data_IF_208610580559
#
_entry.id   IF_208610580559
#
_cell.length_a   1.000
_cell.length_b   1.000
_cell.length_c   1.000
_cell.angle_alpha   90.00
_cell.angle_beta   90.00
_cell.angle_gamma   90.00
#
_symmetry.space_group_name_H-M   'P 1'
#
loop_
_entity.id
_entity.type
_entity.pdbx_description
1 polymer ?
#
# COMPACT_ATOMS: atom_id res chain seq x y z
N UNK A 1 7.38 14.57 -1.75
CA UNK A 1 8.17 13.31 -1.43
C UNK A 1 6.96 13.29 0.09
N UNK A 2 6.30 11.93 0.38
CA UNK A 2 5.59 11.83 1.71
C UNK A 2 6.47 10.99 2.27
N UNK A 3 6.16 11.02 3.84
CA UNK A 3 6.69 10.03 4.82
C UNK A 3 5.55 9.75 5.32
N UNK A 4 5.16 8.33 5.72
CA UNK A 4 4.24 7.92 6.21
C UNK A 4 5.05 6.63 7.27
N UNK A 5 3.51 6.72 8.82
CA UNK A 5 4.26 6.07 9.86
C UNK A 5 3.26 4.72 9.35
N UNK A 6 3.69 3.82 9.34
CA UNK A 6 3.19 2.42 9.67
C UNK A 6 2.27 1.51 10.49
N UNK A 7 1.37 1.58 10.97
CA UNK A 7 0.84 0.90 12.37
C UNK A 7 0.73 -0.74 12.17
N UNK A 8 0.39 -1.57 13.14
CA UNK A 8 -0.19 -2.62 12.90
C UNK A 8 -1.84 -2.94 12.72
N UNK A 9 -2.35 -1.62 13.72
CA UNK A 9 -3.99 -1.89 13.10
C UNK A 9 -4.02 -0.47 13.44
N UNK A 10 -5.62 -0.31 13.01
CA UNK A 10 -6.26 1.50 13.43
C UNK A 10 -6.53 1.19 15.26
N UNK A 11 -5.90 0.34 15.91
CA UNK A 11 -6.43 0.44 17.12
C UNK A 11 -5.70 2.02 18.05
N UNK A 12 -5.86 1.83 18.96
CA UNK A 12 -5.24 3.14 20.04
C UNK A 12 -4.38 2.72 20.40
N UNK A 13 -4.17 1.12 20.78
CA UNK A 13 -2.56 0.81 21.19
C UNK A 13 -1.63 0.16 20.26
N UNK A 14 -1.78 0.63 18.86
CA UNK A 14 -1.44 -0.01 17.75
C UNK A 14 0.29 0.07 17.68
N UNK A 15 0.80 -0.87 17.19
CA UNK A 15 2.49 -0.59 17.24
C UNK A 15 2.78 0.04 16.24
N UNK A 16 3.62 1.13 16.35
CA UNK A 16 4.39 1.73 15.29
C UNK A 16 5.29 0.12 14.96
N UNK A 17 5.13 -0.45 13.51
CA UNK A 17 5.80 -0.62 12.54
C UNK A 17 6.70 -0.86 11.53
N UNK A 18 6.74 0.52 11.26
CA UNK A 18 7.80 0.83 10.15
C UNK A 18 7.25 2.33 9.90
N UNK A 19 7.97 2.56 8.58
CA UNK A 19 8.12 3.97 7.52
C UNK A 19 7.87 3.68 6.10
N UNK A 20 7.64 4.59 5.88
CA UNK A 20 7.04 4.65 4.22
C UNK A 20 7.60 5.71 3.49
N UNK A 21 8.43 5.92 2.52
CA UNK A 21 9.04 6.66 1.87
C UNK A 21 8.40 7.06 0.17
N UNK A 22 6.98 7.94 -0.24
CA UNK A 22 6.86 7.98 -1.57
C UNK A 22 7.34 8.71 -2.03
N UNK A 23 8.20 9.16 -3.11
CA UNK A 23 8.48 9.70 -4.21
C UNK A 23 8.01 9.68 -5.33
N UNK A 24 8.08 10.81 -6.32
CA UNK A 24 7.52 10.73 -8.00
C UNK A 24 8.10 10.54 -8.62
N UNK A 25 8.02 9.78 -9.95
CA UNK A 25 8.57 9.15 -11.58
C UNK A 25 9.65 10.04 -11.39
N UNK A 26 9.91 11.92 -11.12
CA UNK A 26 10.62 12.41 -11.44
C UNK A 26 12.26 12.22 -10.60
N UNK A 27 12.28 12.44 -9.06
CA UNK A 27 12.91 11.45 -8.27
C UNK A 27 13.59 10.30 -8.48
N UNK A 28 12.47 9.52 -8.75
CA UNK A 28 12.95 7.93 -9.03
C UNK A 28 13.74 7.86 -9.92
N UNK A 29 13.89 8.36 -11.27
CA UNK A 29 14.60 7.87 -12.44
C UNK A 29 15.68 9.30 -12.20
N UNK A 30 16.33 9.53 -11.00
CA UNK A 30 17.66 9.75 -10.46
C UNK A 30 18.47 9.20 -9.73
N UNK A 31 17.21 8.03 -9.11
CA UNK A 31 18.31 7.20 -8.24
C UNK A 31 19.46 6.21 -8.81
N UNK A 32 20.26 6.00 -8.08
CA UNK A 32 21.23 5.21 -8.85
C UNK A 32 20.31 3.48 -8.67
N UNK A 33 21.06 2.54 -9.61
CA UNK A 33 19.72 1.51 -10.05
C UNK A 33 20.31 0.02 -8.99
N UNK A 34 21.05 0.57 -7.84
CA UNK A 34 21.02 -0.52 -6.37
C UNK A 34 19.65 0.20 -6.03
N UNK A 35 19.79 1.73 -5.73
CA UNK A 35 18.44 2.43 -5.31
C UNK A 35 17.42 1.87 -5.70
N UNK A 36 17.02 1.84 -6.62
CA UNK A 36 15.71 1.58 -7.15
C UNK A 36 15.22 0.08 -6.96
N UNK A 37 15.97 -0.42 -6.68
CA UNK A 37 15.74 -1.77 -6.27
C UNK A 37 15.50 -2.21 -4.97
N UNK A 38 14.77 -0.80 -3.92
CA UNK A 38 14.46 -0.57 -2.57
C UNK A 38 13.23 -0.22 -2.92
N UNK A 39 12.63 0.18 -4.15
CA UNK A 39 11.23 1.08 -4.33
C UNK A 39 10.28 -0.05 -4.92
N UNK A 40 9.20 -0.06 -4.56
CA UNK A 40 8.06 -0.60 -5.41
C UNK A 40 6.74 -0.01 -5.58
N UNK A 41 6.38 -0.61 -6.56
CA UNK A 41 4.75 0.53 -7.22
C UNK A 41 3.56 0.17 -6.55
N UNK A 42 2.71 0.83 -6.53
CA UNK A 42 1.78 1.51 -6.19
C UNK A 42 0.09 0.28 -6.88
N UNK A 43 0.55 0.04 -8.09
CA UNK A 43 -0.66 0.13 -9.17
C UNK A 43 -1.95 -0.92 -9.07
N UNK A 44 -0.88 -2.20 -8.75
CA UNK A 44 -2.01 -3.39 -8.19
C UNK A 44 -2.65 -3.14 -6.94
N UNK A 45 -2.09 -2.81 -5.56
CA UNK A 45 -2.83 -2.85 -4.48
C UNK A 45 -3.94 -1.69 -4.64
N UNK A 46 -3.38 -0.91 -5.37
CA UNK A 46 -4.42 0.22 -5.67
C UNK A 46 -6.02 -0.18 -6.74
N UNK A 47 -5.33 -0.82 -7.69
CA UNK A 47 -6.67 -1.11 -8.64
C UNK A 47 -7.31 -2.43 -8.82
N UNK A 48 -6.70 -3.10 -7.41
CA UNK A 48 -7.06 -4.67 -6.83
C UNK A 48 -8.05 -4.20 -5.72
N UNK A 49 -8.50 -3.43 -5.34
CA UNK A 49 -9.13 -2.55 -4.08
C UNK A 49 -9.16 -2.95 -2.99
N UNK A 50 -7.05 -3.17 -3.15
CA UNK A 50 -6.87 -4.00 -1.28
C UNK A 50 -6.33 -2.42 -0.75
N UNK A 51 -5.99 -1.45 -1.03
CA UNK A 51 -5.76 -0.41 -0.35
C UNK A 51 -7.00 0.49 -0.39
N UNK A 52 -6.92 0.94 1.03
CA UNK A 52 -8.90 1.66 1.22
C UNK A 52 -7.91 3.10 1.87
N UNK A 53 -8.29 4.17 1.92
CA UNK A 53 -8.77 5.81 2.89
C UNK A 53 -9.66 4.71 3.14
N UNK A 54 -9.55 4.93 4.82
CA UNK A 54 -10.77 4.84 5.40
C UNK A 54 -11.84 5.80 6.12
N UNK A 55 -13.07 6.28 5.93
CA UNK A 55 -13.53 7.42 5.93
C UNK A 55 -13.62 7.75 7.49
N UNK A 56 -12.90 8.97 7.99
CA UNK A 56 -13.07 8.86 9.71
C UNK A 56 -14.36 9.31 9.84
N UNK A 57 -14.55 8.10 11.52
CA UNK A 57 -15.78 8.12 11.62
C UNK A 57 -16.65 9.34 11.91
N UNK A 58 -15.73 10.30 11.87
CA UNK A 58 -16.22 11.72 12.60
C UNK A 58 -16.29 12.95 11.33
N UNK A 59 -15.96 11.57 9.96
CA UNK A 59 -16.14 12.92 8.87
C UNK A 59 -17.68 13.15 8.57
N UNK A 60 -18.01 14.67 8.42
CA UNK A 60 -19.23 14.86 7.38
C UNK A 60 -19.82 14.56 6.49
N UNK A 61 -18.59 14.30 5.09
CA UNK A 61 -18.83 13.98 4.61
C UNK A 61 -19.20 12.69 3.72
N UNK A 62 -20.75 12.98 3.35
CA UNK A 62 -21.35 11.66 2.67
C UNK A 62 -20.59 10.73 1.74
N UNK A 63 -20.44 9.35 1.97
CA UNK A 63 -20.01 7.98 1.50
C UNK A 63 -20.00 8.42 -0.09
N UNK A 64 -20.65 8.65 -1.06
CA UNK A 64 -20.49 9.29 -2.41
C UNK A 64 -19.42 10.27 -2.61
N UNK A 65 -19.54 11.26 -1.88
CA UNK A 65 -18.00 12.48 -1.80
C UNK A 65 -16.86 11.69 -1.24
N UNK A 66 -16.80 11.09 -0.38
CA UNK A 66 -16.24 10.61 0.39
C UNK A 66 -15.13 9.66 -0.94
N UNK A 67 -16.06 8.33 -1.47
CA UNK A 67 -15.36 7.94 -2.53
C UNK A 67 -14.52 8.33 -3.52
N UNK A 68 -15.08 9.93 -4.50
CA UNK A 68 -14.07 10.20 -4.97
C UNK A 68 -13.40 10.82 -4.79
N UNK A 69 -13.00 11.32 -3.68
CA UNK A 69 -11.74 12.18 -2.66
C UNK A 69 -10.78 10.65 -2.34
N UNK A 70 -11.02 9.54 -1.83
CA UNK A 70 -10.41 8.52 -1.94
C UNK A 70 -9.95 8.41 -3.52
N UNK A 71 -10.17 8.12 -4.55
CA UNK A 71 -10.05 7.64 -5.88
C UNK A 71 -9.33 8.79 -6.24
N UNK A 72 -9.52 9.41 -6.10
CA UNK A 72 -8.37 10.91 -6.74
C UNK A 72 -7.01 10.29 -6.03
N UNK A 73 -7.42 10.24 -4.57
CA UNK A 73 -6.00 10.23 -3.70
C UNK A 73 -5.08 9.11 -4.47
N UNK A 74 -6.08 8.08 -4.85
CA UNK A 74 -5.03 6.48 -5.32
C UNK A 74 -4.62 6.75 -5.90
N UNK A 75 -5.33 7.32 -7.48
CA UNK A 75 -4.85 8.09 -8.91
C UNK A 75 -3.64 8.59 -8.45
N UNK A 76 -3.18 9.45 -7.37
CA UNK A 76 -2.45 10.27 -6.96
C UNK A 76 -1.19 9.46 -6.68
N UNK A 77 -1.36 7.89 -5.59
CA UNK A 77 -0.75 7.09 -5.20
C UNK A 77 -0.21 6.58 -6.55
N UNK A 78 -0.78 5.87 -7.42
CA UNK A 78 -0.12 5.38 -8.70
C UNK A 78 0.86 6.08 -9.06
N UNK A 79 1.05 6.99 -9.50
CA UNK A 79 2.33 7.80 -9.90
C UNK A 79 3.52 8.09 -9.00
N UNK A 80 3.29 7.67 -7.54
CA UNK A 80 4.36 7.52 -6.86
C UNK A 80 5.33 6.47 -6.99
N UNK A 81 6.40 6.06 -5.89
CA UNK A 81 7.08 4.95 -5.91
C UNK A 81 7.30 4.71 -4.24
N UNK A 82 7.23 3.66 -3.82
CA UNK A 82 7.06 3.14 -2.54
C UNK A 82 8.45 2.66 -1.82
N UNK A 83 9.19 3.58 -0.95
CA UNK A 83 10.49 2.63 -0.09
C UNK A 83 9.56 2.30 1.43
N UNK A 84 9.51 1.08 1.90
CA UNK A 84 8.78 0.65 3.00
C UNK A 84 9.93 -0.34 3.93
N UNK A 85 10.07 -0.18 5.15
CA UNK A 85 10.82 -0.40 5.98
C UNK A 85 10.22 -0.96 7.29
N UNK A 86 9.73 -2.47 7.58
CA UNK A 86 8.94 -2.96 8.69
C UNK A 86 10.23 -2.89 9.56
N UNK A 87 10.46 -2.15 11.16
CA UNK A 87 11.21 -2.57 12.04
C UNK A 87 10.60 -3.79 13.21
N UNK A 88 9.30 -4.10 13.08
CA UNK A 88 8.47 -5.09 14.16
C UNK A 88 7.82 -5.69 13.36
N UNK A 89 8.39 -7.39 13.57
CA UNK A 89 7.28 -8.30 13.05
C UNK A 89 6.66 -9.07 13.84
N UNK A 90 5.26 -7.87 13.88
CA UNK A 90 4.40 -8.37 14.99
C UNK A 90 3.36 -9.64 15.06
N UNK A 91 3.37 -10.07 13.99
CA UNK A 91 3.15 -11.49 13.37
C UNK A 91 4.22 -12.77 14.24
N UNK A 92 5.39 -12.40 14.60
CA UNK A 92 6.59 -13.76 15.18
C UNK A 92 6.00 -13.50 16.69
N UNK A 93 4.83 -13.26 17.53
CA UNK A 93 4.51 -13.08 19.03
C UNK A 93 5.22 -12.54 19.45
N UNK A 94 6.08 -10.98 19.60
CA UNK A 94 7.39 -10.68 19.97
C UNK A 94 6.30 -9.73 20.79
N UNK A 95 6.65 -8.91 21.95
CA UNK A 95 5.83 -7.80 22.79
C UNK A 95 7.46 -6.80 22.25
N UNK A 96 8.79 -6.94 21.49
CA UNK A 96 9.24 -6.04 20.84
C UNK A 96 9.87 -5.80 19.86
N UNK A 97 10.38 -5.20 19.20
CA UNK A 97 10.78 -4.65 17.97
C UNK A 97 12.06 -5.87 17.42
N UNK A 98 12.16 -7.14 17.32
CA UNK A 98 13.34 -8.13 17.37
C UNK A 98 13.57 -7.71 15.93
N UNK A 99 15.15 -8.55 15.46
CA UNK A 99 15.36 -8.50 14.81
C UNK A 99 15.79 -7.24 13.83
N UNK A 100 16.44 -7.30 12.37
CA UNK A 100 16.51 -6.20 11.49
C UNK A 100 15.59 -5.80 10.49
N UNK A 101 15.79 -4.19 10.03
CA UNK A 101 14.69 -4.00 9.04
C UNK A 101 14.39 -4.37 8.03
N UNK A 102 13.00 -5.11 8.00
CA UNK A 102 12.72 -5.93 6.64
C UNK A 102 12.30 -4.83 5.60
N UNK A 103 12.66 -5.06 4.13
CA UNK A 103 12.36 -4.42 3.45
C UNK A 103 11.08 -4.82 2.86
N UNK A 104 9.96 -4.15 2.60
CA UNK A 104 8.58 -4.79 1.90
C UNK A 104 7.93 -4.13 0.81
N UNK A 105 7.31 -4.77 0.21
CA UNK A 105 7.37 -4.65 -1.45
C UNK A 105 5.53 -4.84 -1.08
N UNK A 106 4.93 -4.12 -2.55
CA UNK A 106 3.40 -3.94 -2.71
C UNK A 106 3.00 -4.98 -3.45
N UNK A 107 2.20 -5.69 -3.69
CA UNK A 107 1.85 -6.67 -4.61
C UNK A 107 1.95 -5.94 -5.79
N UNK A 108 1.94 -6.73 -7.10
CA UNK A 108 2.25 -6.02 -8.28
C UNK A 108 0.87 -6.76 -9.16
N UNK A 109 0.71 -8.21 -8.75
CA UNK A 109 -0.68 -9.05 -9.65
C UNK A 109 -1.15 -10.27 -8.89
N UNK A 110 -2.16 -10.61 -9.49
CA UNK A 110 -3.29 -11.44 -8.81
C UNK A 110 -2.29 -12.57 -7.86
N UNK A 111 -1.74 -13.07 -8.98
CA UNK A 111 -1.10 -14.86 -8.35
C UNK A 111 -0.13 -14.38 -6.81
N UNK A 112 -0.12 -13.35 -7.06
CA UNK A 112 1.16 -13.09 -5.93
C UNK A 112 0.73 -12.82 -4.33
N UNK A 113 -0.48 -13.07 -4.34
CA UNK A 113 -1.99 -12.36 -2.78
C UNK A 113 -2.09 -13.88 -2.79
N UNK A 114 -1.56 -14.02 -1.22
CA UNK A 114 -2.01 -15.50 -0.61
C UNK A 114 -3.24 -15.90 -0.81
N UNK A 115 -3.48 -16.87 -0.98
CA UNK A 115 -5.56 -17.20 -0.77
C UNK A 115 -5.71 -16.99 0.82
N UNK A 116 -4.70 -16.89 1.74
CA UNK A 116 -5.11 -16.34 2.97
C UNK A 116 -5.41 -14.95 3.60
N UNK A 117 -5.10 -14.74 2.96
CA UNK A 117 -5.68 -12.61 2.49
C UNK A 117 -6.86 -12.49 2.40
N UNK A 118 -7.51 -13.63 1.61
CA UNK A 118 -8.92 -13.12 1.42
C UNK A 118 -9.73 -12.68 2.55
N UNK A 119 -9.41 -13.60 3.74
CA UNK A 119 -10.60 -13.65 4.73
C UNK A 119 -9.69 -12.20 5.95
N UNK A 120 -8.68 -11.93 5.59
CA UNK A 120 -8.04 -11.04 5.96
C UNK A 120 -8.83 -9.66 5.96
N UNK A 121 -8.76 -9.50 4.55
CA UNK A 121 -9.89 -8.67 3.41
C UNK A 121 -11.08 -8.68 3.76
N UNK A 122 -11.33 -9.46 4.07
CA UNK A 122 -13.26 -9.63 4.09
C UNK A 122 -13.31 -8.85 5.84
N UNK A 123 -12.71 -9.30 6.84
CA UNK A 123 -12.52 -9.00 8.01
C UNK A 123 -12.88 -7.31 8.14
N UNK A 124 -11.40 -6.86 7.38
CA UNK A 124 -11.12 -5.56 7.10
C UNK A 124 -12.63 -4.47 6.67
N UNK A 125 -12.88 -5.26 5.68
CA UNK A 125 -14.14 -4.95 4.40
C UNK A 125 -15.12 -4.39 5.90
N UNK A 126 -15.53 -5.84 6.86
CA UNK A 126 -16.93 -5.52 8.05
C UNK A 126 -16.63 -4.25 8.64
N UNK A 127 -15.32 -4.84 9.03
CA UNK A 127 -14.71 -3.81 10.28
C UNK A 127 -14.59 -1.76 9.92
N UNK A 128 -14.29 -1.76 8.68
CA UNK A 128 -14.20 -0.43 7.74
C UNK A 128 -15.86 -0.33 7.46
N UNK A 129 -16.62 -0.88 7.06
CA UNK A 129 -18.13 -0.64 6.70
C UNK A 129 -17.53 -0.49 5.33
N UNK A 130 -16.58 -1.01 4.20
CA UNK A 130 -16.19 -0.97 2.77
C UNK A 130 -16.24 -2.58 2.11
N UNK A 131 -15.81 -1.86 0.61
CA UNK A 131 -16.01 -3.08 0.09
C UNK A 131 -14.87 -3.37 -1.18
N UNK A 132 -14.19 -4.52 -1.14
CA UNK A 132 -12.88 -4.39 -1.68
C UNK A 132 -13.38 -4.28 -3.23
N UNK A 133 -14.59 -4.95 -3.22
CA UNK A 133 -14.85 -5.55 -4.58
C UNK A 133 -15.28 -4.32 -5.65
N UNK A 134 -16.09 -3.19 -4.62
CA UNK A 134 -16.96 -2.29 -5.36
C UNK A 134 -15.08 -1.16 -5.28
N UNK A 135 -14.40 -1.49 -4.78
CA UNK A 135 -13.21 -0.60 -4.88
C UNK A 135 -12.52 -0.42 -6.15
N UNK A 136 -12.25 -1.91 -6.21
CA UNK A 136 -11.87 -2.74 -7.73
C UNK A 136 -12.59 -1.90 -8.99
N UNK A 137 -13.75 -2.29 -8.65
CA UNK A 137 -14.94 -1.38 -9.80
C UNK A 137 -14.46 -0.43 -10.15
N UNK A 138 -15.05 0.69 -9.34
CA UNK A 138 -15.09 2.03 -9.40
C UNK A 138 -13.50 2.51 -9.91
N UNK A 139 -12.30 2.08 -9.40
CA UNK A 139 -11.21 2.02 -9.94
C UNK A 139 -10.38 1.70 -11.56
N UNK A 140 -11.35 0.75 -11.95
CA UNK A 140 -11.28 0.42 -13.08
C UNK A 140 -10.69 1.46 -14.17
N UNK A 141 -11.19 2.62 -14.23
CA UNK A 141 -11.37 3.98 -14.77
C UNK A 141 -9.35 4.41 -14.35
N UNK A 142 -8.99 4.42 -13.47
CA UNK A 142 -7.80 4.76 -13.03
C UNK A 142 -6.52 4.15 -14.15
N UNK A 143 -5.94 4.85 -15.07
CA UNK A 143 -4.80 4.27 -15.64
C UNK A 143 -4.12 4.04 -15.26
N UNK A 144 -3.23 3.05 -15.34
CA UNK A 144 -1.82 2.19 -14.98
C UNK A 144 -0.66 3.34 -14.74
N UNK A 145 -0.29 3.72 -14.05
CA UNK A 145 0.95 4.56 -14.21
C UNK A 145 2.32 3.77 -14.77
N UNK A 146 3.28 5.06 -15.14
CA UNK A 146 4.09 4.19 -15.84
C UNK A 146 5.32 3.96 -15.15
N UNK A 147 4.92 4.01 -13.71
CA UNK A 147 6.00 3.48 -12.50
C UNK A 147 6.24 1.81 -12.86
N UNK A 148 5.80 1.29 -13.32
CA UNK A 148 6.42 -0.34 -13.33
C UNK A 148 6.95 -0.32 -14.69
N UNK A 149 7.52 0.59 -15.61
CA UNK A 149 8.21 0.35 -16.69
C UNK A 149 9.86 -0.12 -16.33
N UNK A 150 9.96 1.01 -15.11
CA UNK A 150 11.41 0.44 -15.11
C UNK A 150 11.68 -0.75 -14.30
N UNK A 151 12.58 -1.39 -14.93
CA UNK A 151 13.41 -3.18 -14.57
C UNK A 151 13.93 -2.92 -13.27
N UNK A 152 14.23 -2.27 -12.26
CA UNK A 152 14.70 -2.02 -11.31
C UNK A 152 13.75 -2.21 -9.84
N UNK A 153 12.83 -1.56 -10.22
CA UNK A 153 11.61 -1.29 -9.35
C UNK A 153 10.60 -2.83 -8.93
N UNK A 154 10.08 -2.96 -7.49
CA UNK A 154 9.50 -4.27 -7.57
C UNK A 154 10.13 -5.81 -7.53
N UNK A 155 11.71 -5.38 -7.48
CA UNK A 155 12.64 -6.59 -7.71
C UNK A 155 12.69 -7.62 -6.80
N UNK A 156 11.59 -7.19 -5.69
CA UNK A 156 11.10 -8.93 -4.46
C UNK A 156 10.40 -9.62 -5.43
N UNK A 157 9.65 -8.89 -6.40
CA UNK A 157 9.10 -9.84 -7.23
C UNK A 157 9.33 -10.72 -8.39
N UNK A 158 10.90 -10.32 -8.70
CA UNK A 158 11.54 -10.76 -9.99
C UNK A 158 12.22 -11.73 -9.66
N UNK A 159 12.74 -11.94 -8.06
CA UNK A 159 13.93 -12.81 -7.72
C UNK A 159 13.50 -14.19 -7.32
N UNK A 160 12.19 -14.58 -7.93
CA UNK A 160 11.38 -16.07 -8.07
C UNK A 160 12.02 -17.02 -8.96
#
# INVERSE_FOLDING_TARGET
MRQCLIYDSHEKDARLIGVEYMISEKIFSTLPDDEKKLWHTHNYEVKSGMLVMPQPSISPIPTPAWNTVEDAEMKEITKLYGKTYHLWQVDRDSNVPLGEPQLMGSYTKEDQVPPELKKELEDRDKALGVSTAEKKERRQGIKKSDTGKDPSVDIAWKRS
#
